data_IF_327102147704
#
_entry.id   IF_327102147704
#
_cell.length_a   1.000
_cell.length_b   1.000
_cell.length_c   1.000
_cell.angle_alpha   90.00
_cell.angle_beta   90.00
_cell.angle_gamma   90.00
#
_symmetry.space_group_name_H-M   'P 1'
#
loop_
_entity.id
_entity.type
_entity.pdbx_description
1 polymer ?
#
# COMPACT_ATOMS: atom_id res chain seq x y z
N UNK A 1 -41.26 30.39 8.38
CA UNK A 1 -39.83 29.98 7.78
C UNK A 1 -39.26 28.43 8.29
N UNK A 2 -39.43 27.77 7.12
CA UNK A 2 -39.06 26.23 8.05
C UNK A 2 -37.67 26.28 7.61
N UNK A 3 -36.50 26.20 8.60
CA UNK A 3 -35.45 25.39 7.80
C UNK A 3 -35.54 24.20 7.13
N UNK A 4 -34.92 24.35 6.36
CA UNK A 4 -34.13 22.96 5.75
C UNK A 4 -33.59 22.55 5.68
N UNK A 5 -32.97 21.43 6.84
CA UNK A 5 -31.69 20.98 6.99
C UNK A 5 -31.00 20.74 5.45
N UNK A 6 -29.79 21.56 5.25
CA UNK A 6 -28.57 21.74 4.30
C UNK A 6 -27.61 20.49 4.59
N UNK A 7 -28.15 19.52 3.49
CA UNK A 7 -26.58 18.55 3.59
C UNK A 7 -26.25 17.29 3.98
N UNK A 8 -26.60 16.11 3.92
CA UNK A 8 -26.17 14.91 4.57
C UNK A 8 -24.71 14.95 4.78
N UNK A 9 -23.71 14.97 5.76
CA UNK A 9 -23.27 14.40 6.21
C UNK A 9 -23.06 12.89 5.65
N UNK A 10 -22.14 12.47 4.57
CA UNK A 10 -22.04 11.16 4.34
C UNK A 10 -21.32 10.65 5.35
N UNK A 11 -22.05 9.74 6.02
CA UNK A 11 -21.07 8.71 7.03
C UNK A 11 -20.10 8.33 6.31
N UNK A 12 -19.18 8.00 6.51
CA UNK A 12 -17.95 7.30 6.20
C UNK A 12 -18.63 5.91 6.32
N UNK A 13 -18.91 5.24 5.18
CA UNK A 13 -19.16 3.48 5.48
C UNK A 13 -17.78 2.65 6.37
N UNK A 14 -18.24 2.33 7.49
CA UNK A 14 -16.71 1.52 8.38
C UNK A 14 -16.51 0.53 7.20
N UNK A 15 -15.07 0.57 6.68
CA UNK A 15 -14.61 -0.43 6.26
C UNK A 15 -13.68 -1.78 7.09
N UNK A 16 -14.97 -2.89 6.72
CA UNK A 16 -14.84 -4.13 7.49
C UNK A 16 -13.84 -4.60 6.77
N UNK A 17 -13.39 -4.83 5.16
CA UNK A 17 -12.29 -5.53 5.23
C UNK A 17 -11.79 -5.44 3.55
N UNK A 18 -10.28 -5.62 3.90
CA UNK A 18 -9.16 -5.61 2.44
C UNK A 18 -9.15 -6.19 2.36
N UNK A 19 -8.79 -6.51 1.22
CA UNK A 19 -8.43 -8.28 0.51
C UNK A 19 -7.08 -7.55 -0.53
N UNK A 20 -6.10 -7.60 -0.99
CA UNK A 20 -4.72 -7.61 -1.24
C UNK A 20 -4.61 -8.84 -1.99
N UNK A 21 -4.24 -8.84 -3.46
CA UNK A 21 -3.78 -9.82 -4.27
C UNK A 21 -2.20 -9.83 -4.95
N UNK A 22 -1.93 -10.35 -4.55
CA UNK A 22 0.17 -10.32 -5.31
C UNK A 22 0.50 -11.49 -5.89
N UNK A 23 1.34 -11.10 -7.28
CA UNK A 23 2.08 -12.36 -7.69
C UNK A 23 3.37 -11.65 -8.10
N UNK A 24 3.33 -10.96 -6.60
CA UNK A 24 5.10 -10.90 -7.06
C UNK A 24 5.98 -11.93 -6.14
N UNK A 25 6.37 -13.17 -7.07
CA UNK A 25 6.97 -14.41 -6.49
C UNK A 25 8.83 -13.63 -5.92
N UNK A 26 9.13 -12.86 -7.35
CA UNK A 26 10.73 -12.07 -6.47
C UNK A 26 10.30 -11.65 -5.34
N UNK A 27 9.88 -10.93 -4.62
CA UNK A 27 9.57 -10.56 -3.48
C UNK A 27 9.33 -10.97 -2.06
N UNK A 28 8.41 -12.57 -2.23
CA UNK A 28 8.29 -13.64 -1.33
C UNK A 28 9.74 -14.17 -2.09
N UNK A 29 10.60 -14.36 -2.85
CA UNK A 29 12.00 -15.00 -2.84
C UNK A 29 12.92 -13.87 -2.50
N UNK A 30 13.08 -13.08 -2.56
CA UNK A 30 14.26 -11.86 -1.67
C UNK A 30 13.78 -12.06 -0.08
N UNK A 31 12.32 -12.33 0.28
CA UNK A 31 12.29 -12.59 1.97
C UNK A 31 13.27 -13.82 2.41
N UNK A 32 13.55 -14.75 1.37
CA UNK A 32 14.27 -16.03 1.87
C UNK A 32 15.88 -15.70 1.57
N UNK A 33 16.34 -14.40 1.13
CA UNK A 33 18.00 -13.83 0.78
C UNK A 33 18.31 -13.09 1.94
N UNK A 34 19.90 -12.90 2.67
CA UNK A 34 20.05 -11.81 3.35
C UNK A 34 20.52 -10.59 2.78
N UNK A 35 20.02 -10.59 1.60
CA UNK A 35 20.71 -9.14 0.91
C UNK A 35 19.81 -7.95 0.95
N UNK A 36 19.86 -7.44 1.32
CA UNK A 36 19.30 -6.37 1.47
C UNK A 36 18.91 -5.57 -0.12
N UNK A 37 18.11 -5.55 -0.59
CA UNK A 37 17.93 -5.32 -2.61
C UNK A 37 16.99 -3.93 -2.24
N UNK A 38 17.35 -3.08 -3.39
CA UNK A 38 16.89 -1.80 -3.41
C UNK A 38 15.46 -1.94 -3.11
N UNK A 39 14.54 -2.90 -3.17
CA UNK A 39 12.88 -2.23 -3.08
C UNK A 39 12.77 -3.16 -1.99
N UNK A 40 13.19 -3.20 -0.91
CA UNK A 40 13.16 -3.03 0.73
C UNK A 40 12.55 -2.27 1.21
N UNK A 41 12.53 -0.76 0.83
CA UNK A 41 12.25 0.15 1.24
C UNK A 41 10.43 0.11 1.18
N UNK A 42 9.77 -0.41 -0.18
CA UNK A 42 8.30 -0.63 -0.69
C UNK A 42 7.89 -1.60 0.64
N UNK A 43 8.13 -2.22 1.34
CA UNK A 43 7.78 -3.14 2.63
C UNK A 43 7.56 -2.37 3.62
N UNK A 44 8.90 -1.11 4.06
CA UNK A 44 8.38 -0.28 4.86
C UNK A 44 7.65 0.67 4.41
N UNK A 45 7.43 1.20 3.46
CA UNK A 45 5.99 2.02 3.02
C UNK A 45 4.82 1.21 3.35
N UNK A 46 4.88 -0.25 2.66
CA UNK A 46 3.71 -1.32 2.62
C UNK A 46 3.27 -1.05 4.14
N UNK A 47 4.67 -1.33 4.93
CA UNK A 47 4.19 -1.67 6.48
C UNK A 47 3.37 -0.70 7.00
N UNK A 48 3.99 0.69 6.77
CA UNK A 48 3.47 2.27 7.48
C UNK A 48 1.85 2.05 7.46
N UNK A 49 1.82 2.05 5.62
CA UNK A 49 0.43 1.91 5.43
C UNK A 49 -0.61 1.68 6.29
N UNK A 50 -0.32 -0.30 6.37
CA UNK A 50 -0.93 -0.85 7.16
C UNK A 50 -1.69 -0.49 8.67
N UNK A 51 -0.13 -0.04 8.75
CA UNK A 51 -0.41 0.74 10.65
C UNK A 51 -1.32 1.96 10.64
N UNK A 52 -1.27 2.64 9.35
CA UNK A 52 -2.18 3.91 9.21
C UNK A 52 -3.69 3.67 8.80
N UNK A 53 -4.06 2.12 8.33
CA UNK A 53 -5.04 1.81 7.71
C UNK A 53 -5.77 0.96 9.13
N UNK A 54 -5.06 0.63 10.20
CA UNK A 54 -5.83 0.19 11.31
C UNK A 54 -6.17 1.08 12.43
N UNK A 55 -5.23 2.20 12.14
CA UNK A 55 -5.46 3.38 13.30
C UNK A 55 -6.73 3.71 12.73
N UNK A 56 -6.81 3.98 11.45
CA UNK A 56 -8.41 4.30 10.70
C UNK A 56 -9.37 3.33 11.07
N UNK A 57 -9.32 1.86 10.95
CA UNK A 57 -9.89 0.79 10.78
C UNK A 57 -9.84 -0.28 11.97
N UNK A 58 -9.67 -0.37 13.16
CA UNK A 58 -9.41 -0.86 14.55
C UNK A 58 -9.94 -2.54 14.01
N UNK A 59 -11.05 -2.38 13.55
CA UNK A 59 -11.28 -3.60 13.53
C UNK A 59 -11.91 -4.64 11.86
N UNK A 60 -11.38 -3.53 10.95
CA UNK A 60 -10.97 -4.26 9.77
C UNK A 60 -10.08 -5.55 9.75
N UNK A 61 -10.85 -6.34 8.99
CA UNK A 61 -9.74 -7.64 8.34
C UNK A 61 -8.89 -7.59 7.07
N UNK A 62 -7.98 -7.40 7.39
CA UNK A 62 -6.59 -7.74 6.05
C UNK A 62 -6.74 -8.84 5.73
N UNK A 63 -7.32 -9.13 4.82
CA UNK A 63 -6.47 -10.42 3.87
C UNK A 63 -5.60 -10.15 2.98
N UNK A 64 -4.01 -10.75 2.37
CA UNK A 64 -3.34 -10.72 1.76
C UNK A 64 -3.00 -12.35 1.31
N UNK A 65 -3.86 -12.23 -0.27
CA UNK A 65 -3.61 -13.40 -1.17
C UNK A 65 -2.72 -13.47 -1.68
N UNK A 66 -1.65 -14.61 -2.19
CA UNK A 66 -0.55 -14.55 -3.28
C UNK A 66 -1.96 -15.10 -4.37
N UNK A 67 -1.42 -14.69 -5.88
CA UNK A 67 -2.10 -15.17 -7.01
C UNK A 67 -1.12 -15.43 -8.17
N UNK A 68 -1.25 -16.81 -8.38
CA UNK A 68 -0.48 -17.19 -9.96
C UNK A 68 -0.31 -15.97 -10.59
N UNK A 69 0.96 -15.70 -11.42
CA UNK A 69 0.79 -14.84 -12.23
C UNK A 69 0.62 -15.33 -13.47
N UNK A 70 0.41 -14.24 -14.87
CA UNK A 70 -0.18 -14.53 -16.33
C UNK A 70 -1.27 -15.84 -16.12
N UNK A 71 -1.91 -16.29 -15.31
CA UNK A 71 -2.89 -16.61 -15.73
C UNK A 71 -4.08 -16.64 -15.87
N UNK A 72 -4.27 -15.45 -16.42
CA UNK A 72 -5.75 -15.06 -16.96
C UNK A 72 -6.75 -14.32 -15.91
N UNK A 73 -5.47 -14.09 -14.65
CA UNK A 73 -6.63 -13.43 -13.40
C UNK A 73 -6.06 -11.62 -14.14
N UNK A 74 -8.01 -10.87 -14.59
CA UNK A 74 -7.88 -9.97 -14.93
C UNK A 74 -7.57 -8.73 -14.20
N UNK A 75 -7.99 -8.31 -13.21
CA UNK A 75 -7.02 -7.87 -12.08
C UNK A 75 -5.82 -7.50 -11.73
N UNK A 76 -5.30 -8.76 -11.99
CA UNK A 76 -3.59 -9.06 -11.56
C UNK A 76 -3.39 -8.27 -12.72
N UNK A 77 -3.34 -9.16 -13.82
CA UNK A 77 -2.90 -9.05 -15.39
C UNK A 77 -2.67 -7.35 -15.73
N UNK A 78 -3.69 -6.58 -15.38
CA UNK A 78 -3.88 -4.93 -15.44
C UNK A 78 -3.13 -4.19 -14.72
N UNK A 79 -2.80 -4.99 -13.46
CA UNK A 79 -1.76 -4.46 -12.57
C UNK A 79 -0.33 -4.55 -12.94
N UNK A 80 -0.45 -5.54 -13.42
CA UNK A 80 1.01 -5.75 -14.52
C UNK A 80 1.18 -5.27 -15.18
N UNK A 81 -0.09 -5.11 -16.24
CA UNK A 81 0.19 -4.06 -17.25
C UNK A 81 0.45 -2.79 -17.09
N UNK A 82 -0.03 -1.82 -16.21
CA UNK A 82 -0.24 -0.53 -15.72
C UNK A 82 2.01 -0.66 -15.22
N UNK A 83 1.83 -1.67 -14.35
CA UNK A 83 3.48 -1.49 -13.68
C UNK A 83 4.13 -1.44 -14.89
N UNK A 84 3.82 -2.23 -15.96
CA UNK A 84 5.04 -2.22 -17.20
C UNK A 84 5.24 -0.52 -18.05
N UNK A 85 3.95 -0.27 -18.21
CA UNK A 85 3.63 1.28 -18.66
C UNK A 85 4.73 1.93 -18.17
N UNK A 86 4.58 2.11 -16.46
CA UNK A 86 5.13 3.08 -15.89
C UNK A 86 6.67 3.00 -15.70
N UNK A 87 7.23 1.63 -15.81
CA UNK A 87 8.65 1.59 -16.07
C UNK A 87 9.06 1.54 -17.58
N UNK A 88 8.18 2.25 -18.40
CA UNK A 88 8.29 2.22 -19.48
C UNK A 88 8.62 3.81 -19.85
N UNK A 89 8.45 4.68 -18.80
CA UNK A 89 8.05 5.72 -18.75
C UNK A 89 6.90 6.30 -19.07
N UNK A 90 5.68 5.45 -18.61
CA UNK A 90 4.37 5.93 -19.32
C UNK A 90 3.94 5.78 -18.01
N UNK A 91 4.29 6.87 -17.01
CA UNK A 91 3.43 7.09 -15.42
C UNK A 91 2.25 7.86 -15.33
N UNK A 92 2.05 7.80 -14.52
CA UNK A 92 0.74 8.59 -14.34
C UNK A 92 1.31 9.99 -13.84
N UNK A 93 0.61 11.12 -13.76
CA UNK A 93 0.85 12.63 -13.53
C UNK A 93 1.56 12.60 -11.64
N UNK A 94 2.66 13.27 -11.29
CA UNK A 94 3.01 13.25 -10.17
C UNK A 94 1.76 13.48 -8.78
N UNK A 95 1.22 14.34 -9.16
CA UNK A 95 -0.30 14.52 -8.33
C UNK A 95 -1.15 13.65 -8.08
N UNK A 96 -1.39 12.72 -9.13
CA UNK A 96 -1.81 11.08 -8.49
C UNK A 96 -1.19 10.31 -8.60
N UNK A 97 0.36 9.85 -7.70
CA UNK A 97 1.41 9.63 -6.98
C UNK A 97 1.06 9.70 -5.67
N UNK A 98 1.20 8.51 -5.10
CA UNK A 98 1.29 8.80 -3.32
C UNK A 98 2.74 9.45 -3.51
N UNK A 99 2.69 10.66 -2.30
CA UNK A 99 3.90 11.55 -2.08
C UNK A 99 5.27 10.37 -1.61
N UNK A 100 4.86 8.94 -1.45
CA UNK A 100 5.91 8.49 -0.55
C UNK A 100 7.29 7.42 -1.56
N UNK A 101 6.34 7.84 -3.10
CA UNK A 101 7.33 7.45 -4.09
C UNK A 101 8.45 8.20 -4.35
N UNK A 102 8.39 9.52 -4.49
CA UNK A 102 9.41 10.88 -4.53
C UNK A 102 10.63 10.75 -4.03
N UNK A 103 10.60 10.17 -2.85
CA UNK A 103 11.78 10.25 -2.29
C UNK A 103 12.18 9.11 -1.59
N UNK A 104 13.26 8.14 -2.28
CA UNK A 104 13.31 6.58 -1.17
C UNK A 104 14.21 6.48 0.12
N UNK A 105 14.92 7.94 0.40
CA UNK A 105 15.54 8.11 2.04
C UNK A 105 14.50 9.25 2.78
N UNK A 106 13.47 9.23 2.49
CA UNK A 106 12.09 9.82 3.38
C UNK A 106 10.89 8.94 3.92
N UNK A 107 10.98 7.54 3.48
CA UNK A 107 10.36 6.49 4.33
C UNK A 107 10.99 5.93 4.97
N UNK A 108 12.12 5.93 5.29
CA UNK A 108 12.35 5.30 6.62
C UNK A 108 12.40 6.37 7.94
N UNK A 109 11.25 5.93 8.30
CA UNK A 109 11.20 6.37 10.29
C UNK A 109 12.13 5.35 10.75
N UNK A 110 12.47 5.22 11.29
CA UNK A 110 13.19 4.35 12.82
C UNK A 110 12.41 3.52 12.72
N UNK A 111 12.62 2.04 12.83
CA UNK A 111 11.57 0.92 13.71
C UNK A 111 11.69 1.58 15.40
N UNK A 112 10.33 1.01 15.44
CA UNK A 112 9.78 1.24 16.91
C UNK A 112 10.00 1.16 18.04
N UNK A 113 10.87 -0.04 17.62
CA UNK A 113 12.48 -0.49 18.81
C UNK A 113 13.54 0.28 19.07
N UNK A 114 13.75 1.36 18.35
CA UNK A 114 14.86 2.18 18.52
C UNK A 114 14.21 3.36 18.94
N UNK A 115 13.26 4.10 19.42
CA UNK A 115 12.35 4.97 20.16
C UNK A 115 12.34 5.26 21.57
N UNK A 116 12.84 3.58 21.97
CA UNK A 116 12.83 3.09 24.00
C UNK A 116 14.20 3.61 24.14
N UNK A 117 15.56 3.88 23.70
CA UNK A 117 16.51 4.57 24.17
C UNK A 117 16.77 5.60 24.17
N UNK A 118 16.29 6.74 25.64
CA UNK A 118 16.93 7.49 25.94
C UNK A 118 15.95 7.75 27.28
N UNK A 119 16.55 7.07 28.25
CA UNK A 119 16.64 7.18 29.49
C UNK A 119 17.24 8.24 30.34
#
# INVERSE_FOLDING_TARGET
MKLVPSGTCQQHQPIEKLSIWIENTSSITATDTSVTGPSHYLLNIFHELLLEFWDSHPDATVCICWVPGHTGVLGNERADQEAKRAAAGRSSAKTRLPTSYDNPSRGVKPPLYERSGNA
#
